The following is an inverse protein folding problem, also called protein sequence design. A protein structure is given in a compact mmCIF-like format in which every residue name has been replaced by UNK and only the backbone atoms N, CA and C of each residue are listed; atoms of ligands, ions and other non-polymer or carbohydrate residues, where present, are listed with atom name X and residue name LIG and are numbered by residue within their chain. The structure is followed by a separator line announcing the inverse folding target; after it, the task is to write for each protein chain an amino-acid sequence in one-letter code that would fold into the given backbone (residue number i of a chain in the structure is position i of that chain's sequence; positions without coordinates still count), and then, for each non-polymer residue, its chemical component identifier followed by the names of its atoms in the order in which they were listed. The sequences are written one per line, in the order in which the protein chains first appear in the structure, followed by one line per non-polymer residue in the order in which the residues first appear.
data_IF_943759199138
#
_entry.id   IF_943759199138
#
_cell.length_a   1.000
_cell.length_b   1.000
_cell.length_c   1.000
_cell.angle_alpha   90.00
_cell.angle_beta   90.00
_cell.angle_gamma   90.00
#
_symmetry.space_group_name_H-M   'P 1'
#
loop_
_entity.id
_entity.type
_entity.pdbx_description
1 polymer ?
#
# COMPACT_ATOMS: atom_id res chain seq x y z
N UNK A 1 -3.13 -14.29 -9.01
CA UNK A 1 -3.09 -13.18 -8.47
C UNK A 1 -3.42 -12.66 -9.86
N UNK A 2 -4.59 -11.54 -9.33
CA UNK A 2 -5.07 -10.79 -10.47
C UNK A 2 -4.44 -9.10 -10.77
N UNK A 3 -4.36 -9.24 -11.87
CA UNK A 3 -2.95 -8.25 -12.22
C UNK A 3 -4.29 -7.27 -13.30
N UNK A 4 -4.19 -6.23 -12.92
CA UNK A 4 -4.99 -5.05 -14.08
C UNK A 4 -3.51 -4.86 -15.24
N UNK A 5 -4.00 -5.46 -16.05
CA UNK A 5 -2.62 -5.43 -17.32
C UNK A 5 -3.66 -3.84 -17.78
N UNK A 6 -2.64 -2.92 -17.86
CA UNK A 6 -2.10 -1.76 -18.88
C UNK A 6 -1.30 -1.85 -19.87
N UNK A 7 -2.20 -1.59 -21.35
CA UNK A 7 -1.50 -1.91 -22.60
C UNK A 7 -0.27 -0.56 -22.45
N UNK A 8 0.86 -0.82 -22.94
CA UNK A 8 1.45 0.41 -23.40
C UNK A 8 1.95 0.03 -24.69
N UNK A 9 2.66 1.14 -25.47
CA UNK A 9 3.19 1.11 -26.48
C UNK A 9 4.91 1.91 -26.77
N UNK A 10 5.56 1.34 -27.22
CA UNK A 10 7.32 2.42 -27.14
C UNK A 10 7.01 2.53 -28.38
N UNK A 11 7.14 3.90 -28.37
CA UNK A 11 7.81 5.45 -29.39
C UNK A 11 8.79 4.58 -30.34
N UNK A 12 9.93 3.68 -29.77
CA UNK A 12 10.99 3.34 -30.77
C UNK A 12 10.62 1.82 -30.65
N UNK A 13 10.17 1.21 -32.00
CA UNK A 13 10.23 0.18 -32.23
C UNK A 13 11.74 -0.32 -32.81
N UNK A 14 12.43 -0.87 -31.69
CA UNK A 14 13.55 -1.71 -31.89
C UNK A 14 12.71 -3.03 -33.60
N UNK A 15 13.52 -3.28 -33.94
CA UNK A 15 12.66 -4.20 -35.01
C UNK A 15 13.16 -5.42 -34.85
N UNK A 16 11.48 -5.65 -34.86
CA UNK A 16 11.47 -7.18 -33.90
C UNK A 16 10.68 -7.01 -32.66
N UNK A 17 11.09 -6.09 -31.81
CA UNK A 17 10.23 -6.04 -30.54
C UNK A 17 8.58 -6.11 -30.60
N UNK A 18 8.05 -6.89 -29.75
CA UNK A 18 6.83 -7.44 -29.46
C UNK A 18 5.65 -6.41 -29.47
N UNK A 19 5.00 -6.34 -30.16
CA UNK A 19 4.16 -5.53 -30.67
C UNK A 19 2.88 -4.58 -29.64
N UNK A 20 2.97 -5.74 -28.13
CA UNK A 20 2.12 -5.38 -27.43
C UNK A 20 2.75 -5.85 -25.98
N UNK A 21 3.24 -4.55 -25.19
CA UNK A 21 3.58 -5.25 -23.82
C UNK A 21 2.23 -4.42 -23.39
N UNK A 22 2.09 -5.00 -21.61
CA UNK A 22 1.52 -4.30 -20.42
C UNK A 22 2.25 -3.79 -19.24
N UNK A 23 1.87 -3.00 -18.31
CA UNK A 23 2.11 -2.79 -17.64
C UNK A 23 1.68 -3.32 -16.34
N UNK A 24 1.70 -4.41 -15.66
CA UNK A 24 0.77 -4.84 -14.53
C UNK A 24 0.83 -4.29 -13.67
N UNK A 25 -0.52 -3.79 -12.88
CA UNK A 25 -0.90 -3.21 -11.81
C UNK A 25 -1.34 -4.23 -11.13
N UNK A 26 -0.59 -4.25 -9.91
CA UNK A 26 -1.34 -5.22 -8.59
C UNK A 26 -2.83 -4.65 -8.41
N UNK A 27 -3.43 -5.60 -8.54
CA UNK A 27 -4.81 -4.86 -7.92
C UNK A 27 -4.82 -5.10 -6.20
N UNK A 28 -3.78 -5.28 -5.79
CA UNK A 28 -3.97 -5.40 -4.24
C UNK A 28 -2.36 -5.25 -4.03
N UNK A 29 -1.94 -3.78 -3.98
CA UNK A 29 -0.27 -3.68 -3.96
C UNK A 29 0.13 -3.90 -2.39
N UNK A 30 -0.61 -3.66 -1.72
CA UNK A 30 -0.63 -3.87 0.00
C UNK A 30 -0.19 -5.11 0.47
N UNK A 31 -0.64 -6.58 -0.38
CA UNK A 31 0.11 -7.87 0.13
C UNK A 31 0.01 -7.73 1.63
N UNK A 32 1.26 -8.28 2.41
CA UNK A 32 1.08 -8.70 3.80
C UNK A 32 1.72 -7.22 4.49
N UNK A 33 2.12 -6.60 3.78
CA UNK A 33 2.96 -5.36 4.51
C UNK A 33 2.67 -4.92 5.51
N UNK A 34 0.96 -3.94 5.10
CA UNK A 34 0.30 -3.55 5.80
C UNK A 34 -0.08 -3.94 7.66
N UNK A 35 -0.67 -5.22 7.42
CA UNK A 35 -0.66 -6.41 8.49
C UNK A 35 0.79 -6.54 9.27
N UNK A 36 1.80 -6.88 9.17
CA UNK A 36 3.08 -6.61 9.47
C UNK A 36 3.26 -5.44 10.09
N UNK A 37 3.28 -4.02 9.99
CA UNK A 37 2.84 -3.27 10.14
C UNK A 37 2.24 -3.07 11.50
N UNK A 38 1.07 -3.44 11.15
CA UNK A 38 0.28 -3.53 12.77
C UNK A 38 0.32 -4.15 13.28
N UNK A 39 0.73 -5.57 13.47
CA UNK A 39 1.13 -6.48 14.09
C UNK A 39 2.57 -5.86 14.99
N UNK A 40 3.73 -5.44 14.44
CA UNK A 40 4.77 -4.27 15.05
C UNK A 40 4.12 -3.46 16.14
N UNK A 41 3.27 -2.26 15.77
CA UNK A 41 2.85 -2.02 16.33
C UNK A 41 1.83 -2.32 17.52
N UNK A 42 1.41 -3.04 17.55
CA UNK A 42 0.77 -3.88 18.69
C UNK A 42 1.77 -4.41 19.63
N UNK A 43 2.64 -4.95 19.30
CA UNK A 43 3.71 -5.92 19.90
C UNK A 43 5.02 -5.20 21.01
N UNK A 44 5.07 -4.12 19.83
CA UNK A 44 6.21 -2.86 21.16
C UNK A 44 4.81 -2.43 22.38
N UNK A 45 4.20 -1.75 22.55
CA UNK A 45 3.53 -1.58 23.87
C UNK A 45 3.17 -2.83 24.50
N UNK A 46 3.01 -4.02 23.86
CA UNK A 46 2.69 -5.24 24.88
C UNK A 46 4.26 -5.63 25.70
N UNK A 47 5.37 -5.57 24.71
CA UNK A 47 6.79 -6.07 25.16
C UNK A 47 6.86 -4.89 26.05
N UNK A 48 6.92 -3.86 25.83
CA UNK A 48 7.71 -2.75 26.75
C UNK A 48 7.02 -2.47 27.99
N UNK A 49 5.73 -1.91 28.56
CA UNK A 49 4.80 -2.00 29.36
C UNK A 49 5.11 -2.75 30.46
N UNK A 50 5.18 -4.51 30.34
CA UNK A 50 5.50 -5.40 31.32
C UNK A 50 7.23 -4.65 31.70
N UNK A 51 8.08 -4.51 31.41
CA UNK A 51 9.54 -4.14 31.66
C UNK A 51 10.00 -2.63 32.40
N UNK A 52 8.50 -1.85 31.69
CA UNK A 52 8.56 -0.25 32.32
C UNK A 52 7.42 -0.65 33.71
N UNK A 53 6.62 -1.65 33.81
CA UNK A 53 6.08 -1.86 35.29
C UNK A 53 6.63 -2.15 36.20
N UNK A 54 7.61 -2.84 36.01
CA UNK A 54 8.36 -3.03 37.16
C UNK A 54 8.18 -3.74 38.31
N UNK A 55 6.78 -4.18 38.26
CA UNK A 55 6.20 -4.60 39.46
C UNK A 55 5.00 -3.09 40.24
N UNK A 56 5.00 -2.39 39.39
CA UNK A 56 4.14 -1.23 40.09
C UNK A 56 2.94 -0.88 39.30
N UNK A 57 1.52 -1.20 39.43
CA UNK A 57 0.78 -0.39 39.30
C UNK A 57 0.41 0.84 38.43
N UNK A 58 0.39 0.77 37.74
CA UNK A 58 0.65 2.28 36.80
C UNK A 58 -1.13 2.38 36.10
N UNK A 59 -2.26 2.68 36.93
CA UNK A 59 -3.41 2.65 36.20
C UNK A 59 -3.59 2.55 34.54
N UNK A 60 -2.74 3.80 34.06
CA UNK A 60 -3.07 4.06 32.21
C UNK A 60 -1.89 3.20 31.59
N UNK A 61 -1.00 2.76 31.95
CA UNK A 61 -0.22 1.97 31.72
C UNK A 61 -1.06 0.40 31.38
N UNK A 62 -1.60 0.03 32.29
CA UNK A 62 -2.46 -1.26 32.38
C UNK A 62 -3.61 -0.84 31.22
N UNK A 63 -4.59 -0.32 31.45
CA UNK A 63 -4.75 0.16 30.02
C UNK A 63 -4.50 0.30 29.02
N UNK A 64 -3.26 0.96 28.41
CA UNK A 64 -2.63 0.86 27.41
C UNK A 64 -2.38 -0.45 26.68
N UNK A 65 -2.23 -1.20 28.25
CA UNK A 65 -1.99 -2.75 27.85
C UNK A 65 -2.91 -3.54 27.53
N UNK A 66 -3.82 -3.27 27.76
CA UNK A 66 -5.69 -4.21 27.58
C UNK A 66 -5.74 -3.64 26.36
N UNK A 67 -5.91 -2.27 26.01
CA UNK A 67 -5.90 -1.73 24.39
C UNK A 67 -5.05 -2.33 23.28
N UNK A 68 -4.10 -2.62 23.57
CA UNK A 68 -2.71 -3.12 22.46
C UNK A 68 -2.75 -4.80 22.55
N UNK A 69 -3.59 -5.35 23.36
CA UNK A 69 -3.59 -6.72 23.52
C UNK A 69 -4.44 -7.57 22.63
N UNK A 70 -4.29 -8.55 21.35
CA UNK A 70 -5.16 -8.91 21.00
C UNK A 70 -5.98 -10.11 21.79
N UNK A 71 -5.88 -10.10 22.42
CA UNK A 71 -6.62 -11.22 23.53
C UNK A 71 -7.78 -10.83 23.65
N UNK A 72 -7.87 -9.66 23.82
CA UNK A 72 -9.15 -8.92 24.40
C UNK A 72 -9.98 -8.58 23.36
N UNK A 73 -11.46 -8.41 23.18
CA UNK A 73 -12.05 -8.02 21.81
C UNK A 73 -11.82 -6.92 21.33
N UNK A 74 -11.74 -5.73 23.24
CA UNK A 74 -10.90 -4.88 22.52
C UNK A 74 -10.31 -4.28 21.47
N UNK A 75 -8.86 -5.11 21.93
CA UNK A 75 -7.96 -4.80 21.67
C UNK A 75 -7.82 -5.01 19.82
N UNK A 76 -8.73 -6.85 19.53
CA UNK A 76 -8.67 -7.15 18.23
C UNK A 76 -9.42 -5.90 17.61
N UNK A 77 -10.46 -5.23 17.77
CA UNK A 77 -11.29 -4.20 17.19
C UNK A 77 -10.21 -3.27 16.61
N UNK A 78 -9.59 -3.11 17.84
CA UNK A 78 -8.36 -1.98 17.38
C UNK A 78 -7.07 -2.19 16.45
N UNK A 79 -6.78 -3.40 16.50
CA UNK A 79 -5.77 -3.92 15.43
C UNK A 79 -6.45 -4.62 14.02
N UNK A 80 -7.95 -4.46 13.97
CA UNK A 80 -8.81 -5.01 12.86
C UNK A 80 -8.43 -2.80 12.30
N UNK A 81 -8.96 -2.24 12.96
CA UNK A 81 -9.26 -0.62 12.21
C UNK A 81 -7.58 -0.30 11.70
N UNK A 82 -6.32 -1.04 12.45
CA UNK A 82 -5.24 -0.37 12.49
C UNK A 82 -4.64 -1.09 11.73
N UNK A 83 -5.23 -2.23 10.42
CA UNK A 83 -4.64 -2.96 9.27
C UNK A 83 -5.53 -2.27 8.39
N UNK A 84 -6.94 -1.79 8.66
CA UNK A 84 -7.34 -1.11 7.29
C UNK A 84 -6.54 0.41 7.19
N UNK A 85 -6.23 1.03 7.92
CA UNK A 85 -5.78 2.32 7.92
C UNK A 85 -4.85 2.06 7.27
N UNK A 86 -3.65 1.18 7.62
CA UNK A 86 -2.11 1.04 7.03
C UNK A 86 -2.53 0.26 5.81
N UNK A 87 -3.46 -0.95 5.61
CA UNK A 87 -3.37 -0.94 3.95
C UNK A 87 -4.13 -0.02 3.28
N UNK A 88 -4.66 0.90 3.16
CA UNK A 88 -5.30 2.05 3.14
C UNK A 88 -3.77 3.35 2.79
N UNK A 89 -3.20 3.23 3.83
CA UNK A 89 -2.30 4.13 3.46
C UNK A 89 -1.13 3.81 2.86
N UNK A 90 -1.11 2.16 3.13
CA UNK A 90 0.65 1.83 2.59
C UNK A 90 -0.10 1.96 0.71
N UNK A 91 -1.04 1.14 0.33
CA UNK A 91 -1.67 1.61 -1.08
C UNK A 91 -1.41 2.90 -1.54
N UNK A 92 -1.73 3.94 -0.83
CA UNK A 92 -1.29 5.39 -1.40
C UNK A 92 0.10 5.52 -1.92
N UNK A 93 1.17 5.25 -0.84
CA UNK A 93 2.08 5.55 -0.31
C UNK A 93 3.31 4.76 -1.55
N UNK A 94 3.02 3.41 -2.12
CA UNK A 94 3.67 2.81 -2.81
C UNK A 94 3.50 2.70 -3.74
N UNK A 95 2.04 3.54 -4.31
CA UNK A 95 1.61 3.72 -6.41
C UNK A 95 1.51 5.18 -5.93
N UNK A 96 2.80 6.02 -6.68
CA UNK A 96 3.01 7.11 -6.83
C UNK A 96 2.80 6.97 -8.46
N UNK A 97 1.76 7.78 -8.93
CA UNK A 97 1.36 7.66 -10.40
C UNK A 97 1.94 8.99 -11.07
N UNK A 98 2.75 9.86 -10.50
CA UNK A 98 3.50 10.88 -11.03
C UNK A 98 4.59 10.09 -11.15
N UNK A 99 5.42 9.20 -10.29
CA UNK A 99 6.82 8.40 -10.99
C UNK A 99 6.41 7.44 -11.72
N UNK A 100 5.08 6.81 -12.01
CA UNK A 100 4.62 5.36 -12.66
C UNK A 100 4.65 6.48 -14.36
N UNK A 101 3.97 7.94 -14.36
CA UNK A 101 4.08 8.67 -15.33
C UNK A 101 5.65 8.54 -16.23
N UNK A 102 5.99 9.35 -15.43
CA UNK A 102 7.44 9.78 -15.46
C UNK A 102 8.18 8.66 -15.82
N UNK A 103 7.87 7.13 -15.53
CA UNK A 103 8.88 6.03 -15.75
C UNK A 103 8.89 5.56 -16.97
N UNK A 104 7.14 5.55 -17.43
CA UNK A 104 6.99 5.67 -18.54
C UNK A 104 7.43 6.29 -19.91
N UNK A 105 7.29 7.57 -19.20
CA UNK A 105 8.17 9.01 -20.56
C UNK A 105 9.50 8.16 -20.81
N UNK A 106 10.50 8.15 -19.54
CA UNK A 106 11.50 7.78 -19.41
C UNK A 106 12.44 6.61 -20.14
N UNK A 107 11.33 5.54 -20.15
CA UNK A 107 11.23 4.54 -21.19
C UNK A 107 11.24 4.19 -22.11
N UNK A 108 10.28 5.60 -23.17
CA UNK A 108 10.18 5.62 -23.97
C UNK A 108 8.79 4.82 -24.37
N UNK A 109 8.08 4.56 -23.23
CA UNK A 109 6.93 4.06 -23.26
C UNK A 109 5.39 4.94 -22.91
N UNK A 110 4.24 4.34 -23.78
CA UNK A 110 3.05 5.26 -23.25
C UNK A 110 1.98 4.36 -23.42
N UNK A 111 0.79 4.94 -22.57
CA UNK A 111 -0.38 4.31 -22.41
C UNK A 111 -1.07 4.53 -24.09
N UNK A 112 -1.80 4.04 -24.78
CA UNK A 112 -2.56 3.92 -26.13
C UNK A 112 -3.77 4.89 -25.23
N UNK A 113 -4.24 6.01 -26.25
CA UNK A 113 -5.34 6.98 -25.85
C UNK A 113 -4.81 7.90 -24.64
N UNK A 114 -3.48 7.82 -24.55
CA UNK A 114 -3.32 9.04 -23.33
C UNK A 114 -2.67 9.79 -23.28
N UNK A 115 -2.08 10.89 -23.41
CA UNK A 115 -0.42 11.91 -23.84
C UNK A 115 0.28 11.78 -22.88
N UNK A 116 1.41 10.54 -23.15
CA UNK A 116 2.49 11.24 -21.66
C UNK A 116 2.30 12.39 -20.73
N UNK A 117 2.93 12.07 -19.73
CA UNK A 117 2.89 13.30 -18.82
C UNK A 117 1.52 13.37 -17.69
N UNK A 118 1.39 15.25 -17.56
CA UNK A 118 0.17 14.77 -16.62
C UNK A 118 -1.13 14.33 -16.89
N UNK A 119 -1.50 14.05 -18.24
CA UNK A 119 -2.59 12.93 -18.55
C UNK A 119 -2.60 11.60 -18.40
N UNK A 120 -1.50 10.88 -18.64
CA UNK A 120 -1.36 9.82 -17.71
C UNK A 120 -1.02 9.80 -16.39
N UNK A 121 -0.84 10.42 -16.07
CA UNK A 121 -0.86 10.49 -14.22
C UNK A 121 -2.12 10.41 -14.01
N UNK A 122 -3.20 11.53 -14.80
CA UNK A 122 -4.49 11.61 -14.03
C UNK A 122 -5.49 9.94 -13.86
N UNK A 123 -5.02 9.65 -15.61
CA UNK A 123 -5.74 8.67 -16.01
C UNK A 123 -5.24 7.13 -14.28
N UNK A 124 -3.97 7.37 -14.50
CA UNK A 124 -3.45 6.43 -13.79
C UNK A 124 -3.97 6.39 -11.87
N UNK A 125 -3.96 7.97 -11.71
CA UNK A 125 -4.54 8.33 -10.30
C UNK A 125 -6.14 8.26 -9.92
N UNK A 126 -6.74 8.43 -11.07
CA UNK A 126 -8.51 7.72 -11.18
C UNK A 126 -8.42 5.98 -10.95
N UNK A 127 -7.56 5.63 -11.97
CA UNK A 127 -7.80 3.95 -12.03
C UNK A 127 -7.66 3.32 -10.11
N UNK A 128 -6.61 4.10 -9.89
CA UNK A 128 -6.12 3.63 -8.83
C UNK A 128 -7.39 4.16 -7.71
N UNK A 129 -8.21 5.29 -7.96
CA UNK A 129 -8.99 5.16 -6.91
C UNK A 129 -10.44 4.46 -6.81
N UNK A 130 -10.25 3.94 -8.52
CA UNK A 130 -11.75 2.64 -8.72
C UNK A 130 -11.06 1.40 -8.38
N UNK A 131 -10.04 1.31 -8.27
CA UNK A 131 -9.30 -0.06 -7.80
C UNK A 131 -9.37 -0.30 -6.20
N UNK A 132 -8.84 0.60 -5.97
CA UNK A 132 -8.94 0.78 -4.03
C UNK A 132 -10.54 0.89 -3.42
N UNK A 133 -11.45 1.53 -4.06
CA UNK A 133 -12.49 1.35 -3.72
C UNK A 133 -13.42 0.09 -4.03
#
# INVERSE_FOLDING_TARGET
QAEYKIPIQYTKLMQGAPTSSYLPLKVNPAGVIPVIFASSITTIPSTIIPFVQNGRDIPWLTRLQEIFNYQTPVGMMIYAVLIILFSFFYTFVQVNPEKTAENLQKNSSYIPSVRPGRETEQFMSSLLKKLAT
#
